data_IF_173127967699
#
_entry.id   IF_173127967699
#
_cell.length_a   1.000
_cell.length_b   1.000
_cell.length_c   1.000
_cell.angle_alpha   90.00
_cell.angle_beta   90.00
_cell.angle_gamma   90.00
#
_symmetry.space_group_name_H-M   'P 1'
#
loop_
_entity.id
_entity.type
_entity.pdbx_description
1 polymer ?
#
# COMPACT_ATOMS: atom_id res chain seq x y z
N UNK A 1 21.96 11.78 -24.85
CA UNK A 1 20.66 10.89 -24.50
C UNK A 1 20.86 10.81 -22.83
N UNK A 2 20.20 10.85 -22.37
CA UNK A 2 20.04 10.79 -20.85
C UNK A 2 20.43 9.64 -20.32
N UNK A 3 20.91 9.14 -19.15
CA UNK A 3 20.92 8.28 -18.22
C UNK A 3 19.34 7.72 -18.19
N UNK A 4 19.35 6.69 -17.55
CA UNK A 4 18.22 5.84 -17.17
C UNK A 4 17.91 6.42 -15.49
N UNK A 5 19.01 6.35 -14.88
CA UNK A 5 18.81 6.89 -13.09
C UNK A 5 18.62 8.25 -13.70
N UNK A 6 18.57 9.24 -14.76
CA UNK A 6 18.58 11.15 -14.71
C UNK A 6 17.21 10.62 -14.90
N UNK A 7 16.50 9.62 -15.82
CA UNK A 7 15.34 9.88 -16.25
C UNK A 7 14.56 9.56 -14.54
N UNK A 8 14.58 8.54 -14.17
CA UNK A 8 13.79 8.11 -13.05
C UNK A 8 14.35 9.33 -11.79
N UNK A 9 15.29 10.23 -11.88
CA UNK A 9 15.19 11.27 -11.00
C UNK A 9 14.62 12.43 -11.29
N UNK A 10 13.99 12.46 -12.65
CA UNK A 10 13.41 13.52 -13.65
C UNK A 10 12.04 13.31 -13.22
N UNK A 11 11.26 12.32 -12.31
CA UNK A 11 10.26 11.55 -12.39
C UNK A 11 9.17 12.45 -11.46
N UNK A 12 8.61 13.90 -11.82
CA UNK A 12 8.10 14.83 -11.03
C UNK A 12 6.41 14.36 -10.30
N UNK A 13 5.72 14.52 -8.94
CA UNK A 13 4.16 14.31 -9.11
C UNK A 13 4.50 15.17 -7.46
N UNK A 14 3.94 16.69 -7.76
CA UNK A 14 3.78 17.61 -7.27
C UNK A 14 2.48 17.55 -5.58
N UNK A 15 1.63 16.62 -6.73
CA UNK A 15 0.49 16.34 -6.36
C UNK A 15 0.31 15.21 -5.54
N UNK A 16 1.24 14.13 -5.29
CA UNK A 16 1.54 13.26 -4.76
C UNK A 16 1.82 13.04 -3.19
N UNK A 17 1.35 12.66 -2.30
CA UNK A 17 2.36 12.31 -1.15
C UNK A 17 2.18 10.49 -0.77
N UNK A 18 3.30 10.39 -0.63
CA UNK A 18 3.14 8.86 -0.48
C UNK A 18 3.28 8.64 0.77
N UNK A 19 2.73 7.82 1.32
CA UNK A 19 2.86 7.59 2.96
C UNK A 19 3.11 5.93 3.23
N UNK A 20 4.60 6.25 4.33
CA UNK A 20 4.46 4.30 4.38
C UNK A 20 4.46 4.68 6.08
N UNK A 21 3.80 3.81 6.78
CA UNK A 21 3.73 3.36 7.58
C UNK A 21 4.27 2.27 8.42
N UNK A 22 4.88 2.48 9.44
CA UNK A 22 5.73 1.29 10.09
C UNK A 22 5.93 1.27 11.34
N UNK A 23 6.21 0.27 12.20
CA UNK A 23 6.66 0.00 13.92
C UNK A 23 7.70 -0.28 14.31
N UNK A 24 8.13 -0.39 15.43
CA UNK A 24 8.76 -1.43 15.67
C UNK A 24 8.74 -2.56 16.14
N UNK A 25 7.66 -2.85 16.01
CA UNK A 25 6.87 -4.39 16.64
C UNK A 25 7.97 -5.86 15.34
N UNK A 26 8.52 -4.93 14.39
CA UNK A 26 9.25 -6.75 13.39
C UNK A 26 10.60 -5.53 13.31
N UNK A 27 11.55 -6.54 13.60
CA UNK A 27 12.77 -5.85 13.11
C UNK A 27 13.34 -6.28 11.74
N UNK A 28 12.32 -6.49 10.65
CA UNK A 28 12.47 -6.26 9.77
C UNK A 28 11.29 -5.41 8.84
N UNK A 29 11.16 -4.59 9.28
CA UNK A 29 10.75 -3.63 8.90
C UNK A 29 11.76 -2.51 9.54
N UNK A 30 12.74 -2.42 10.29
CA UNK A 30 13.42 -1.22 10.09
C UNK A 30 14.64 -1.55 8.86
N UNK A 31 15.22 -2.56 8.81
CA UNK A 31 16.06 -3.40 7.78
C UNK A 31 14.43 -2.35 5.79
N UNK A 32 13.72 -3.15 6.03
CA UNK A 32 12.99 -2.57 5.00
C UNK A 32 12.60 -0.77 4.52
N UNK A 33 12.79 -0.12 6.05
CA UNK A 33 12.73 1.35 6.13
C UNK A 33 14.10 1.90 5.33
N UNK A 34 15.30 0.97 5.92
CA UNK A 34 16.64 1.52 5.61
C UNK A 34 16.38 1.18 4.22
N UNK A 35 16.18 0.21 3.44
CA UNK A 35 16.04 -0.19 1.77
C UNK A 35 15.31 1.21 0.71
N UNK A 36 14.34 1.62 1.83
CA UNK A 36 12.93 2.71 1.35
C UNK A 36 13.77 3.74 1.09
N UNK A 37 14.41 4.03 1.97
CA UNK A 37 15.49 5.54 2.28
C UNK A 37 16.22 5.66 1.05
N UNK A 38 16.74 4.33 0.55
CA UNK A 38 17.97 4.30 -0.29
C UNK A 38 17.50 4.55 -1.53
N UNK A 39 16.12 3.50 -1.73
CA UNK A 39 15.26 3.51 -2.83
C UNK A 39 14.68 4.91 -3.20
N UNK A 40 14.10 5.79 -2.20
CA UNK A 40 13.78 6.99 -2.75
C UNK A 40 14.33 8.47 -3.12
N UNK A 41 15.76 8.00 -2.61
CA UNK A 41 16.81 9.03 -2.87
C UNK A 41 17.00 9.02 -4.20
N UNK A 42 16.49 7.93 -5.68
CA UNK A 42 16.69 7.90 -6.81
C UNK A 42 15.18 8.73 -7.34
N UNK A 43 14.27 8.84 -6.65
CA UNK A 43 13.11 9.76 -6.38
C UNK A 43 12.84 10.82 -6.01
N UNK A 44 13.49 11.70 -6.22
CA UNK A 44 13.93 13.23 -5.41
C UNK A 44 13.07 14.19 -4.89
N UNK A 45 11.73 14.19 -6.33
CA UNK A 45 10.52 14.88 -6.26
C UNK A 45 9.33 14.31 -6.18
N UNK A 46 9.66 12.88 -5.71
CA UNK A 46 8.50 12.36 -5.16
C UNK A 46 8.29 12.81 -3.62
N UNK A 47 7.50 12.84 -2.99
CA UNK A 47 7.22 13.38 -1.48
C UNK A 47 6.95 12.31 -0.51
N UNK A 48 7.61 11.60 -0.21
CA UNK A 48 7.58 10.03 1.00
C UNK A 48 7.75 10.56 2.48
N UNK A 49 6.49 10.36 2.71
CA UNK A 49 6.23 10.70 4.53
C UNK A 49 6.37 8.98 5.12
N UNK A 50 7.54 9.09 5.63
CA UNK A 50 7.68 7.89 6.59
C UNK A 50 7.18 8.15 8.12
N UNK A 51 6.22 7.15 8.52
CA UNK A 51 5.51 7.85 9.81
C UNK A 51 5.90 6.18 10.78
N UNK A 52 6.08 6.84 11.56
CA UNK A 52 6.62 5.74 13.27
C UNK A 52 6.17 6.23 14.29
N UNK A 53 5.74 5.21 15.19
CA UNK A 53 5.00 5.53 16.29
C UNK A 53 6.36 6.34 17.10
N UNK A 54 5.39 6.88 18.39
CA UNK A 54 6.65 7.37 19.06
C UNK A 54 6.18 7.59 20.74
N UNK A 55 6.77 6.84 21.30
CA UNK A 55 6.69 6.92 23.41
C UNK A 55 6.91 8.35 23.70
N UNK A 56 7.86 9.25 22.95
CA UNK A 56 8.39 10.17 23.53
C UNK A 56 7.39 11.50 22.97
N UNK A 57 6.11 11.15 22.34
CA UNK A 57 5.07 12.07 22.27
C UNK A 57 3.68 12.00 22.87
N UNK A 58 3.03 12.85 23.41
CA UNK A 58 1.86 12.48 24.05
C UNK A 58 0.72 12.28 22.54
N UNK A 59 -0.37 11.98 23.03
CA UNK A 59 -1.20 11.85 22.32
C UNK A 59 -1.51 12.09 21.27
N UNK A 60 -2.04 12.40 20.18
CA UNK A 60 -1.85 13.49 19.51
C UNK A 60 -1.39 14.79 18.61
N UNK A 61 -0.04 13.96 19.35
CA UNK A 61 1.02 14.89 18.77
C UNK A 61 1.88 14.03 17.75
N UNK A 62 2.47 15.14 16.43
CA UNK A 62 2.74 14.72 15.60
C UNK A 62 4.02 15.62 15.59
N UNK A 63 4.97 14.94 15.21
CA UNK A 63 6.12 15.81 15.18
C UNK A 63 7.32 15.24 13.87
N UNK A 64 7.92 15.73 13.31
CA UNK A 64 8.87 15.47 12.39
C UNK A 64 10.26 15.68 12.68
N UNK A 65 10.83 14.20 13.09
CA UNK A 65 12.50 14.19 13.28
C UNK A 65 13.41 14.67 12.35
N UNK A 66 13.15 14.89 10.79
CA UNK A 66 14.21 15.00 10.13
C UNK A 66 14.11 13.92 8.85
N UNK A 67 13.29 12.75 9.75
CA UNK A 67 13.55 11.73 8.99
C UNK A 67 12.29 10.97 8.75
N UNK A 68 11.76 11.12 9.47
CA UNK A 68 10.36 10.64 9.98
C UNK A 68 9.25 11.08 10.45
N UNK A 69 8.18 10.83 10.24
CA UNK A 69 6.97 11.72 10.61
C UNK A 69 6.56 11.14 12.32
N UNK A 70 6.68 10.95 13.44
CA UNK A 70 6.74 10.83 15.20
C UNK A 70 5.13 10.48 15.16
N UNK A 71 4.50 9.65 15.35
CA UNK A 71 2.76 9.96 15.95
C UNK A 71 3.41 9.42 17.00
N UNK A 72 2.51 10.74 18.05
CA UNK A 72 2.23 9.98 19.67
C UNK A 72 0.64 9.42 19.78
N UNK A 73 1.01 7.94 20.78
CA UNK A 73 0.08 7.49 21.14
C UNK A 73 -0.70 7.41 22.42
N UNK A 74 0.65 7.82 23.42
CA UNK A 74 0.78 7.62 24.83
C UNK A 74 0.33 6.42 25.34
N UNK A 75 0.34 6.66 26.51
CA UNK A 75 0.24 4.93 27.35
C UNK A 75 -1.03 4.22 27.08
N UNK A 76 -2.39 5.11 26.42
CA UNK A 76 -3.50 4.69 26.87
C UNK A 76 -3.88 3.33 25.80
N UNK A 77 -2.64 3.47 24.89
CA UNK A 77 -3.50 1.84 23.97
C UNK A 77 -1.94 0.69 24.56
N UNK A 78 -1.95 0.55 25.34
CA UNK A 78 -0.86 -0.61 25.66
C UNK A 78 -1.61 -1.80 25.98
N UNK A 79 -1.59 -2.89 24.97
CA UNK A 79 -2.64 -4.02 25.14
C UNK A 79 -3.01 -4.76 23.77
N UNK A 80 -2.03 -5.99 24.27
CA UNK A 80 -2.23 -7.50 22.88
C UNK A 80 -0.77 -7.01 22.10
N UNK A 81 -0.02 -8.23 21.89
CA UNK A 81 0.49 -8.36 20.99
C UNK A 81 0.03 -9.43 19.90
N UNK A 82 -0.33 -9.27 19.06
CA UNK A 82 -0.79 -10.19 18.07
C UNK A 82 -0.58 -10.78 17.03
N UNK A 83 -0.25 -9.47 16.08
CA UNK A 83 0.52 -9.57 14.86
C UNK A 83 1.89 -10.59 14.51
N UNK A 84 2.63 -10.25 15.48
CA UNK A 84 3.80 -11.50 15.45
C UNK A 84 3.16 -12.78 15.74
N UNK A 85 2.54 -12.86 16.43
CA UNK A 85 2.21 -14.52 16.50
C UNK A 85 1.23 -15.19 16.02
N UNK A 86 0.35 -14.48 15.33
CA UNK A 86 -0.88 -14.73 14.85
C UNK A 86 -1.02 -14.69 13.02
N UNK A 87 -0.50 -13.09 12.99
CA UNK A 87 -0.56 -13.02 11.08
C UNK A 87 -1.62 -11.57 11.43
N UNK A 88 -2.20 -11.51 12.58
CA UNK A 88 -3.66 -10.59 12.54
C UNK A 88 -3.90 -9.90 13.41
N UNK A 89 -4.00 -8.41 13.34
CA UNK A 89 -4.16 -7.23 13.78
C UNK A 89 -5.40 -7.70 15.30
N UNK A 90 -5.21 -7.72 16.79
CA UNK A 90 -6.79 -7.47 17.39
C UNK A 90 -7.33 -5.95 16.89
N UNK A 91 -8.61 -6.17 17.64
CA UNK A 91 -9.04 -4.55 17.58
C UNK A 91 -8.51 -3.54 18.18
N UNK A 92 -7.93 -3.68 19.50
CA UNK A 92 -6.96 -2.48 19.84
C UNK A 92 -5.88 -1.87 18.83
N UNK A 93 -5.07 -3.09 18.63
CA UNK A 93 -4.14 -2.72 17.38
C UNK A 93 -4.81 -2.08 16.35
N UNK A 94 -5.97 -2.43 15.58
CA UNK A 94 -6.87 -1.57 14.39
C UNK A 94 -6.88 -0.37 15.11
N UNK A 95 -7.13 -0.23 16.03
CA UNK A 95 -7.75 1.40 16.48
C UNK A 95 -6.53 2.11 16.83
N UNK A 96 -5.20 1.44 16.68
CA UNK A 96 -3.82 2.50 17.21
C UNK A 96 -4.09 3.02 15.39
N UNK A 97 -3.46 1.76 14.44
CA UNK A 97 -3.21 2.12 13.47
C UNK A 97 -4.45 3.01 12.95
N UNK A 98 -5.73 3.12 12.67
CA UNK A 98 -6.59 4.01 12.13
C UNK A 98 -6.32 5.30 12.71
N UNK A 99 -5.99 5.43 14.24
CA UNK A 99 -5.74 6.75 14.99
C UNK A 99 -4.13 7.45 14.33
N UNK A 100 -3.52 6.36 13.83
CA UNK A 100 -2.29 6.99 13.33
C UNK A 100 -2.94 7.40 11.96
N UNK A 101 -3.45 6.43 10.88
CA UNK A 101 -3.52 7.15 9.74
C UNK A 101 -4.44 7.84 9.68
N UNK A 102 -5.68 8.59 10.73
CA UNK A 102 -5.89 9.78 11.03
C UNK A 102 -5.18 11.00 11.60
N UNK A 103 -4.31 11.02 12.14
CA UNK A 103 -3.09 11.96 12.49
C UNK A 103 -2.67 12.24 11.68
N UNK A 104 -1.61 11.28 10.95
CA UNK A 104 -1.14 11.22 9.68
C UNK A 104 -1.56 12.32 8.60
N UNK A 105 -3.00 12.07 8.29
CA UNK A 105 -4.24 12.23 7.39
C UNK A 105 -4.45 13.85 7.74
N UNK A 106 -4.81 14.37 8.84
CA UNK A 106 -5.09 15.96 9.62
C UNK A 106 -3.90 16.36 9.34
N UNK A 107 -2.36 16.13 9.84
CA UNK A 107 -1.76 16.82 9.64
C UNK A 107 -1.04 17.09 7.89
N UNK A 108 -1.54 16.23 7.33
CA UNK A 108 -1.49 16.44 5.77
C UNK A 108 -2.22 17.88 4.98
N UNK A 109 -3.53 17.19 5.26
CA UNK A 109 -4.50 18.26 5.26
C UNK A 109 -4.33 19.48 5.71
N UNK A 110 -3.34 20.02 6.69
CA UNK A 110 -3.43 20.96 7.40
C UNK A 110 -1.66 21.95 6.61
N UNK A 111 -1.50 20.90 6.11
CA UNK A 111 0.50 21.29 5.98
C UNK A 111 0.55 21.16 3.78
N UNK A 112 -0.15 20.69 3.40
CA UNK A 112 -0.16 20.45 2.03
C UNK A 112 -1.61 21.07 1.30
N UNK A 113 -1.07 21.55 0.13
CA UNK A 113 -1.79 22.49 -0.55
C UNK A 113 -2.62 21.89 -1.53
N UNK A 114 -4.12 21.66 -1.16
CA UNK A 114 -4.80 20.95 -2.01
C UNK A 114 -4.95 21.51 -3.43
N UNK A 115 -5.27 20.52 -4.83
CA UNK A 115 -5.43 19.13 -4.68
C UNK A 115 -4.54 18.33 -4.73
N UNK A 116 -4.41 17.09 -3.61
CA UNK A 116 -2.98 16.07 -3.75
C UNK A 116 -4.18 14.53 -4.15
N UNK A 117 -3.29 13.76 -4.14
CA UNK A 117 -3.47 12.29 -3.88
C UNK A 117 -2.81 11.84 -2.76
N UNK A 118 -3.36 11.22 -1.43
CA UNK A 118 -2.78 10.41 -0.33
C UNK A 118 -2.55 8.83 -1.04
N UNK A 119 -1.16 8.58 -1.22
CA UNK A 119 -0.71 7.04 -1.51
C UNK A 119 -0.23 6.64 -0.42
N UNK A 120 -1.25 5.72 0.56
CA UNK A 120 -0.82 4.94 1.60
C UNK A 120 -0.62 3.79 0.91
N UNK A 121 0.82 2.88 1.02
CA UNK A 121 1.51 1.86 1.18
C UNK A 121 2.04 0.93 2.40
N UNK A 122 2.03 -0.60 2.31
CA UNK A 122 3.02 -1.03 3.25
C UNK A 122 4.53 -1.13 3.10
N UNK A 123 5.18 -0.89 4.06
CA UNK A 123 6.41 -0.51 4.05
C UNK A 123 7.12 -1.83 3.14
N UNK A 124 6.56 -3.56 3.30
CA UNK A 124 7.05 -3.99 2.68
C UNK A 124 6.59 -4.23 1.21
N UNK A 125 6.00 -3.21 1.14
CA UNK A 125 5.94 -2.80 -0.81
C UNK A 125 7.50 -2.34 -1.56
N UNK A 126 7.07 -2.47 -3.44
CA UNK A 126 7.67 -1.84 -3.54
C UNK A 126 7.61 -1.04 -5.07
N UNK A 127 7.43 0.22 -5.15
CA UNK A 127 6.23 0.79 -6.31
C UNK A 127 7.10 1.53 -7.45
N UNK A 128 7.12 1.48 -8.74
CA UNK A 128 7.68 2.46 -9.83
C UNK A 128 6.56 3.36 -10.24
N UNK A 129 7.59 4.59 -9.09
CA UNK A 129 6.53 5.68 -9.53
C UNK A 129 6.18 6.41 -10.82
N UNK A 130 6.98 5.82 -11.70
CA UNK A 130 7.13 6.24 -13.12
C UNK A 130 6.08 5.80 -13.63
N UNK A 131 5.39 4.24 -13.09
CA UNK A 131 4.57 3.92 -13.39
C UNK A 131 3.47 4.45 -12.47
N UNK A 132 3.19 4.49 -11.26
CA UNK A 132 2.22 5.20 -10.57
C UNK A 132 1.85 6.69 -10.94
N UNK A 133 3.02 7.48 -11.69
CA UNK A 133 2.22 8.54 -12.09
C UNK A 133 1.65 8.12 -13.31
N UNK A 134 1.94 7.31 -14.24
CA UNK A 134 1.00 7.18 -15.10
C UNK A 134 -0.48 6.61 -15.05
N UNK A 135 -0.38 6.05 -13.89
CA UNK A 135 -1.86 5.83 -12.93
C UNK A 135 -2.63 7.09 -12.62
N UNK A 136 -2.00 7.57 -11.70
CA UNK A 136 -2.70 8.67 -11.31
C UNK A 136 -3.17 9.97 -12.31
N UNK A 137 -2.65 9.67 -13.28
CA UNK A 137 -2.92 10.92 -14.79
C UNK A 137 -4.15 9.99 -15.27
N UNK A 138 -4.74 9.17 -14.41
CA UNK A 138 -5.85 8.08 -15.28
C UNK A 138 -7.33 8.73 -14.32
N UNK A 139 -6.83 8.87 -12.50
CA UNK A 139 -7.61 8.65 -11.81
C UNK A 139 -8.21 10.64 -11.47
N UNK A 140 -9.40 10.12 -10.93
CA UNK A 140 -10.10 11.42 -10.87
C UNK A 140 -9.62 12.25 -9.38
N UNK A 141 -9.43 13.65 -9.68
CA UNK A 141 -8.68 14.27 -9.00
C UNK A 141 -9.20 14.74 -7.57
N UNK A 142 -10.66 14.14 -7.72
CA UNK A 142 -11.92 14.70 -6.60
C UNK A 142 -12.71 13.16 -6.71
N UNK A 143 -13.28 12.68 -5.41
CA UNK A 143 -13.32 11.65 -5.30
C UNK A 143 -13.08 10.12 -5.39
N UNK A 144 -11.58 10.24 -5.36
CA UNK A 144 -10.78 9.25 -6.02
C UNK A 144 -10.58 8.19 -4.61
N UNK A 145 -10.72 6.93 -4.93
CA UNK A 145 -10.60 5.83 -3.53
C UNK A 145 -9.92 4.75 -4.97
N UNK A 146 -8.88 4.67 -4.55
CA UNK A 146 -8.30 3.46 -5.98
C UNK A 146 -7.51 2.47 -5.46
N UNK A 147 -7.27 0.90 -5.77
CA UNK A 147 -6.48 0.20 -5.38
C UNK A 147 -6.57 -1.16 -5.39
N UNK A 148 -5.99 -2.50 -4.89
CA UNK A 148 -6.35 -3.25 -5.39
C UNK A 148 -7.81 -4.19 -4.19
N UNK A 149 -8.72 -4.61 -5.14
CA UNK A 149 -10.02 -4.18 -4.54
C UNK A 149 -10.49 -5.77 -4.17
N UNK A 150 -10.80 -5.56 -2.98
CA UNK A 150 -11.66 -6.81 -2.31
C UNK A 150 -13.03 -6.97 -1.87
N UNK A 151 -14.12 -8.06 -1.60
CA UNK A 151 -15.38 -7.84 -0.87
C UNK A 151 -15.23 -8.79 0.20
N UNK A 152 -16.12 -8.14 1.26
CA UNK A 152 -16.01 -8.44 2.00
C UNK A 152 -17.10 -9.56 2.37
N UNK A 153 -16.90 -11.04 2.73
CA UNK A 153 -17.65 -12.33 2.43
C UNK A 153 -18.75 -12.07 4.33
N UNK A 154 -18.34 -11.56 5.29
CA UNK A 154 -18.77 -12.12 6.93
C UNK A 154 -17.91 -10.75 7.20
N UNK A 155 -19.06 -10.11 8.56
CA UNK A 155 -19.99 -10.57 9.03
C UNK A 155 -20.85 -10.75 8.01
N UNK A 156 -22.08 -10.65 8.51
CA UNK A 156 -23.35 -10.96 7.56
C UNK A 156 -23.71 -8.99 6.79
N UNK A 157 -23.56 -8.35 8.38
CA UNK A 157 -23.96 -6.69 8.29
C UNK A 157 -23.12 -6.04 7.45
N UNK A 158 -21.99 -6.51 7.14
CA UNK A 158 -20.73 -5.92 6.30
C UNK A 158 -20.88 -6.65 4.80
N UNK A 159 -21.33 -7.96 4.93
CA UNK A 159 -21.56 -8.56 3.27
C UNK A 159 -21.80 -8.07 1.82
N UNK A 160 -20.74 -8.03 1.18
CA UNK A 160 -20.38 -7.10 0.16
C UNK A 160 -19.96 -5.86 0.12
N UNK A 161 -19.69 -5.40 1.24
CA UNK A 161 -18.52 -4.17 1.56
C UNK A 161 -17.57 -4.49 0.35
N UNK A 162 -17.57 -3.26 -0.16
CA UNK A 162 -16.02 -3.55 -1.11
C UNK A 162 -14.88 -2.10 -0.76
N UNK A 163 -14.10 -3.02 -0.58
CA UNK A 163 -12.62 -1.63 -0.23
C UNK A 163 -11.29 -2.20 -1.00
N UNK A 164 -10.26 -1.23 -0.59
CA UNK A 164 -8.82 -1.35 -1.56
C UNK A 164 -8.43 -2.11 -0.19
N UNK A 165 -7.66 -3.45 -0.37
CA UNK A 165 -6.99 -3.80 0.79
C UNK A 165 -5.51 -3.04 0.68
N UNK A 166 -5.09 -3.13 2.40
CA UNK A 166 -4.28 -2.44 3.01
C UNK A 166 -2.73 -2.49 2.32
N UNK A 167 -3.14 -3.63 1.23
CA UNK A 167 -1.72 -3.16 0.69
C UNK A 167 -1.46 -2.10 -0.27
N UNK A 168 -2.13 -1.26 -0.39
CA UNK A 168 -2.36 -0.05 -1.01
C UNK A 168 -3.81 0.74 -1.57
N UNK A 169 -3.54 2.20 -1.01
CA UNK A 169 -5.13 2.80 -1.13
C UNK A 169 -4.74 3.94 -1.86
N UNK A 170 -4.63 4.38 -3.00
CA UNK A 170 -4.81 6.13 -3.65
C UNK A 170 -6.12 6.39 -2.85
N UNK A 171 -6.17 8.15 -2.70
CA UNK A 171 -6.96 8.78 -1.98
C UNK A 171 -7.07 10.32 -2.41
N UNK A 172 -7.98 10.91 -2.79
CA UNK A 172 -7.61 12.31 -3.10
C UNK A 172 -8.51 12.98 -1.98
N UNK A 173 -7.77 13.99 -2.22
CA UNK A 173 -7.65 15.31 -0.96
C UNK A 173 -9.16 15.46 -0.17
N UNK A 174 -9.84 15.21 -0.86
CA UNK A 174 -11.53 15.77 -0.13
C UNK A 174 -11.95 14.22 0.20
N UNK A 175 -11.95 12.78 -0.15
CA UNK A 175 -12.07 11.62 0.28
C UNK A 175 -11.14 11.96 2.36
N UNK A 176 -10.08 12.14 1.80
CA UNK A 176 -9.40 12.54 3.42
C UNK A 176 -10.37 12.99 4.50
N UNK A 177 -10.14 14.44 3.64
CA UNK A 177 -11.30 15.38 4.52
C UNK A 177 -12.60 14.49 5.14
N UNK A 178 -13.55 14.23 4.04
CA UNK A 178 -14.59 13.09 4.16
C UNK A 178 -14.30 12.08 5.41
N UNK A 179 -13.51 11.19 5.59
CA UNK A 179 -12.75 10.45 6.74
C UNK A 179 -12.54 11.17 7.71
N UNK A 180 -11.21 12.47 7.91
CA UNK A 180 -11.96 13.16 9.03
C UNK A 180 -13.02 13.97 9.81
N UNK A 181 -13.93 14.15 8.70
CA UNK A 181 -15.24 14.88 9.23
C UNK A 181 -15.92 13.60 10.39
N UNK A 182 -15.92 12.32 9.84
CA UNK A 182 -16.75 11.17 10.32
C UNK A 182 -15.94 10.20 10.95
N UNK A 183 -14.93 10.37 11.53
CA UNK A 183 -13.95 10.20 12.28
C UNK A 183 -14.39 10.09 13.73
N UNK A 184 -14.91 8.77 14.56
CA UNK A 184 -15.12 8.97 15.65
C UNK A 184 -13.81 7.89 16.49
N UNK A 185 -13.41 7.91 17.48
CA UNK A 185 -12.77 6.83 18.07
C UNK A 185 -13.24 5.79 19.15
N UNK A 186 -14.40 6.53 19.39
CA UNK A 186 -15.47 5.62 19.91
C UNK A 186 -16.48 4.80 19.39
N UNK A 187 -16.54 5.00 18.16
CA UNK A 187 -17.41 4.35 17.03
C UNK A 187 -16.86 2.64 16.93
N UNK A 188 -17.66 1.49 17.04
CA UNK A 188 -17.50 0.32 17.46
C UNK A 188 -16.46 0.24 16.05
N UNK A 189 -16.55 0.87 14.50
CA UNK A 189 -15.94 0.82 13.04
C UNK A 189 -14.69 1.18 13.61
N UNK A 190 -14.39 2.07 14.58
CA UNK A 190 -12.90 2.04 14.93
C UNK A 190 -11.35 1.10 15.33
N UNK A 191 -12.46 0.23 15.63
CA UNK A 191 -11.40 -1.35 15.64
C UNK A 191 -11.12 -2.05 14.59
N UNK A 192 -12.15 -2.02 13.36
CA UNK A 192 -12.31 -2.36 12.18
C UNK A 192 -10.63 -2.44 11.50
N UNK A 193 -9.80 -3.32 10.76
CA UNK A 193 -8.61 -2.87 10.18
C UNK A 193 -9.02 -2.31 9.26
N UNK A 194 -8.02 -1.65 9.05
CA UNK A 194 -7.63 -0.02 8.60
C UNK A 194 -8.45 0.18 7.07
N UNK A 195 -7.91 -0.67 6.07
CA UNK A 195 -9.00 -0.93 4.79
C UNK A 195 -10.56 -1.02 5.13
N UNK A 196 -11.03 -2.02 5.62
CA UNK A 196 -12.05 -1.70 5.54
C UNK A 196 -13.04 -0.87 6.43
N UNK A 197 -12.74 0.55 7.64
CA UNK A 197 -12.65 1.06 8.39
C UNK A 197 -12.78 2.30 7.01
N UNK A 198 -11.86 2.36 6.51
CA UNK A 198 -11.54 3.59 5.20
C UNK A 198 -12.96 3.15 4.24
N UNK A 199 -12.94 2.24 3.99
CA UNK A 199 -14.52 1.69 2.93
C UNK A 199 -15.81 2.50 3.69
N UNK A 200 -15.96 1.87 5.28
CA UNK A 200 -17.15 2.40 6.13
C UNK A 200 -16.69 3.80 5.60
N UNK A 201 -15.81 4.65 6.27
CA UNK A 201 -16.16 5.94 5.83
C UNK A 201 -16.12 6.80 4.95
N UNK A 202 -16.44 5.51 3.76
CA UNK A 202 -16.49 6.45 2.16
C UNK A 202 -17.89 5.92 1.84
N UNK A 203 -18.59 5.72 1.99
CA UNK A 203 -19.61 4.76 1.40
C UNK A 203 -20.55 5.21 -0.33
N UNK A 204 -20.47 6.53 -0.29
CA UNK A 204 -20.27 7.22 -1.93
C UNK A 204 -19.29 6.94 -2.78
N UNK A 205 -18.23 6.60 -2.27
CA UNK A 205 -17.09 7.02 -3.04
C UNK A 205 -16.79 5.58 -4.20
N UNK A 206 -16.86 5.73 -5.29
CA UNK A 206 -16.67 4.65 -6.40
C UNK A 206 -14.94 3.88 -5.99
N UNK A 207 -14.71 2.63 -5.93
CA UNK A 207 -13.93 2.72 -6.21
C UNK A 207 -13.11 2.10 -7.29
N UNK A 208 -11.77 3.04 -7.62
CA UNK A 208 -10.82 2.08 -9.06
C UNK A 208 -10.22 1.32 -8.70
N UNK A 209 -10.89 0.12 -9.42
CA UNK A 209 -9.57 -1.23 -8.96
C UNK A 209 -8.17 -0.61 -9.88
N UNK A 210 -6.81 -1.48 -8.99
CA UNK A 210 -5.51 -0.86 -9.33
C UNK A 210 -4.75 -2.54 -9.25
N UNK A 211 -4.01 -3.10 -9.77
CA UNK A 211 -3.44 -4.10 -10.31
C UNK A 211 -2.49 -4.16 -8.58
N UNK A 212 -2.32 -5.08 -8.43
CA UNK A 212 -0.40 -5.27 -7.45
C UNK A 212 -0.34 -6.73 -7.41
N UNK A 213 0.86 -6.94 -7.89
CA UNK A 213 1.34 -8.27 -7.89
C UNK A 213 1.68 -8.46 -5.98
N UNK A 214 1.44 -10.12 -5.66
CA UNK A 214 2.02 -10.52 -4.70
C UNK A 214 2.98 -11.53 -4.92
N UNK A 215 4.47 -11.52 -4.15
CA UNK A 215 5.95 -12.32 -3.35
C UNK A 215 4.93 -12.73 -2.18
N UNK A 216 4.22 -14.08 -2.57
CA UNK A 216 3.58 -14.78 -1.57
C UNK A 216 4.57 -15.51 -0.72
N UNK A 217 5.21 -16.32 -1.95
CA UNK A 217 5.76 -17.78 -1.63
C UNK A 217 7.00 -17.47 -0.93
N UNK A 218 7.24 -18.47 0.29
CA UNK A 218 8.45 -18.68 1.22
C UNK A 218 9.25 -19.06 0.52
N UNK A 219 10.75 -18.09 0.82
CA UNK A 219 11.83 -18.34 0.63
C UNK A 219 13.13 -18.56 1.27
N UNK A 220 14.01 -19.40 0.37
CA UNK A 220 15.39 -19.28 1.63
C UNK A 220 15.92 -18.12 1.56
N UNK A 221 16.43 -17.15 2.12
CA UNK A 221 17.11 -16.35 2.20
C UNK A 221 18.27 -16.54 1.19
N UNK A 222 18.43 -15.42 0.45
CA UNK A 222 19.23 -15.27 -0.80
C UNK A 222 18.98 -15.92 -1.99
N UNK A 223 18.18 -16.78 -2.14
CA UNK A 223 17.61 -18.07 -3.09
C UNK A 223 17.00 -17.38 -4.53
N UNK A 224 18.14 -17.80 -5.16
CA UNK A 224 17.63 -17.42 -6.67
C UNK A 224 17.31 -15.68 -7.25
N UNK A 225 18.45 -15.34 -6.81
CA UNK A 225 17.91 -13.49 -7.11
C UNK A 225 18.33 -13.33 -8.89
N UNK A 226 18.56 -14.44 -9.66
CA UNK A 226 17.63 -14.22 -11.13
C UNK A 226 16.41 -14.04 -11.24
N UNK A 227 16.05 -15.58 -10.56
CA UNK A 227 14.93 -16.02 -10.39
C UNK A 227 13.70 -14.82 -10.65
N UNK A 228 14.00 -14.24 -9.30
CA UNK A 228 13.31 -12.73 -8.42
C UNK A 228 13.37 -12.12 -9.52
N UNK A 229 14.69 -11.27 -10.30
CA UNK A 229 14.59 -10.23 -10.79
C UNK A 229 14.11 -10.21 -12.17
N UNK A 230 14.14 -11.74 -13.17
CA UNK A 230 13.46 -12.16 -14.39
C UNK A 230 12.06 -11.67 -14.23
N UNK A 231 11.26 -12.51 -12.70
CA UNK A 231 9.87 -12.61 -12.51
C UNK A 231 9.18 -11.30 -12.51
N UNK A 232 10.17 -10.18 -11.81
CA UNK A 232 10.15 -8.46 -11.68
C UNK A 232 10.30 -7.67 -12.75
N UNK A 233 10.93 -8.06 -13.57
CA UNK A 233 11.26 -7.73 -15.11
C UNK A 233 10.06 -8.20 -16.13
N UNK A 234 9.68 -9.35 -15.74
CA UNK A 234 8.10 -9.61 -17.21
C UNK A 234 7.27 -8.82 -16.58
N UNK A 235 6.92 -8.70 -15.36
CA UNK A 235 5.61 -8.36 -15.01
C UNK A 235 5.85 -6.52 -15.12
N UNK A 236 7.37 -5.87 -14.66
CA UNK A 236 7.51 -4.65 -15.15
C UNK A 236 7.09 -4.36 -16.54
N UNK A 237 7.31 -5.49 -17.68
CA UNK A 237 7.26 -5.22 -19.18
C UNK A 237 5.77 -5.81 -19.25
N UNK A 238 4.76 -6.36 -18.49
CA UNK A 238 3.37 -6.11 -19.00
C UNK A 238 2.82 -5.17 -18.01
N UNK A 239 3.43 -4.03 -17.41
CA UNK A 239 3.06 -2.83 -16.52
C UNK A 239 2.40 -2.75 -15.57
N UNK A 240 2.92 -3.64 -14.47
CA UNK A 240 2.68 -4.09 -13.56
C UNK A 240 3.90 -2.99 -12.96
N UNK A 241 3.23 -2.10 -11.25
CA UNK A 241 3.88 -1.03 -10.56
C UNK A 241 3.62 -1.14 -9.56
N UNK A 242 3.25 -2.00 -8.93
CA UNK A 242 2.86 -2.18 -7.27
C UNK A 242 3.20 -3.58 -6.89
N UNK A 243 4.54 -4.15 -6.49
CA UNK A 243 4.98 -5.28 -5.99
C UNK A 243 5.02 -5.31 -4.59
N UNK A 244 4.10 -6.01 -3.82
CA UNK A 244 3.84 -6.65 -2.31
C UNK A 244 4.40 -7.82 -1.94
N UNK A 245 5.82 -7.61 -0.75
CA UNK A 245 6.43 -8.93 -0.46
C UNK A 245 5.39 -9.05 1.10
N UNK A 246 4.64 -10.21 1.22
CA UNK A 246 3.97 -10.63 2.01
C UNK A 246 4.80 -11.56 2.83
N UNK A 247 4.65 -10.81 3.89
CA UNK A 247 5.58 -11.45 5.21
C UNK A 247 5.00 -12.99 5.22
N UNK A 248 5.91 -14.06 5.23
CA UNK A 248 4.93 -15.66 5.59
C UNK A 248 5.79 -15.31 6.95
N UNK A 249 4.78 -16.86 7.74
CA UNK A 249 4.75 -16.81 8.98
C UNK A 249 6.58 -17.32 9.66
N UNK A 250 6.90 -17.18 10.51
CA UNK A 250 8.25 -18.11 10.87
C UNK A 250 8.93 -19.16 10.48
N UNK A 251 7.55 -19.89 10.21
CA UNK A 251 7.82 -21.57 10.35
C UNK A 251 8.11 -21.76 8.99
N UNK A 252 7.34 -20.99 7.99
CA UNK A 252 7.57 -20.92 6.75
C UNK A 252 8.53 -20.53 5.96
N UNK A 253 9.23 -19.57 6.92
CA UNK A 253 10.63 -18.64 5.86
C UNK A 253 11.60 -19.18 6.83
N UNK A 254 11.58 -20.55 6.75
CA UNK A 254 12.28 -21.33 7.53
C UNK A 254 13.52 -20.48 9.20
N UNK A 255 12.43 -20.46 9.43
CA UNK A 255 12.66 -19.08 10.97
C UNK A 255 13.56 -17.80 10.17
N UNK A 256 13.41 -17.26 9.02
CA UNK A 256 14.27 -16.19 8.56
C UNK A 256 13.93 -15.15 7.64
N UNK A 257 12.40 -15.05 8.37
CA UNK A 257 11.64 -13.72 7.44
C UNK A 257 12.26 -11.92 7.63
N UNK A 258 12.91 -12.19 8.86
CA UNK A 258 13.99 -10.47 8.76
C UNK A 258 15.35 -10.67 7.91
N UNK A 259 15.43 -11.67 7.34
CA UNK A 259 16.17 -11.65 6.15
C UNK A 259 15.48 -11.45 4.68
N UNK A 260 14.51 -12.84 4.59
CA UNK A 260 14.07 -13.07 3.38
C UNK A 260 13.20 -11.94 3.02
N UNK A 261 12.57 -11.17 3.57
CA UNK A 261 11.36 -10.07 3.07
C UNK A 261 11.94 -8.89 2.58
N UNK A 262 13.41 -8.31 3.52
CA UNK A 262 13.98 -7.05 2.71
C UNK A 262 15.10 -7.59 1.23
N UNK A 263 15.40 -8.72 2.04
CA UNK A 263 16.51 -8.94 0.39
C UNK A 263 15.59 -9.38 -1.05
N UNK A 264 14.11 -10.05 -0.55
CA UNK A 264 12.77 -10.04 -2.12
C UNK A 264 13.17 -8.04 -2.20
N UNK A 265 12.71 -7.38 -1.54
CA UNK A 265 12.28 -6.13 -2.00
C UNK A 265 13.90 -5.33 -2.44
N UNK A 266 14.91 -5.45 -1.98
CA UNK A 266 16.49 -4.60 -2.58
C UNK A 266 16.13 -5.34 -4.17
N UNK A 267 16.07 -6.71 -4.55
CA UNK A 267 15.52 -7.01 -5.59
C UNK A 267 14.68 -6.64 -6.62
N UNK A 268 13.95 -6.38 -5.95
CA UNK A 268 12.27 -5.59 -6.81
C UNK A 268 12.91 -4.52 -6.94
N UNK A 269 13.70 -3.52 -5.87
CA UNK A 269 13.96 -2.43 -6.21
C UNK A 269 15.25 -2.02 -7.52
N UNK A 270 16.55 -2.95 -7.15
CA UNK A 270 17.27 -2.65 -8.38
C UNK A 270 16.48 -3.39 -9.12
N UNK A 271 15.28 -4.20 -9.98
CA UNK A 271 14.79 -4.64 -11.31
C UNK A 271 13.95 -3.19 -11.45
N UNK A 272 13.26 -2.48 -10.95
CA UNK A 272 12.69 -1.44 -11.46
C UNK A 272 14.29 -0.02 -11.77
N UNK A 273 14.91 0.20 -11.14
CA UNK A 273 15.88 1.15 -11.33
C UNK A 273 16.97 0.42 -12.59
N UNK A 274 16.49 -0.34 -12.65
CA UNK A 274 17.19 -1.02 -14.05
C UNK A 274 16.59 -1.49 -15.20
N UNK A 275 14.81 -0.88 -14.89
CA UNK A 275 14.13 -1.26 -15.79
C UNK A 275 13.53 0.12 -16.87
N UNK A 276 13.26 0.14 -17.53
CA UNK A 276 12.78 1.22 -18.19
C UNK A 276 11.02 1.03 -18.19
N UNK A 277 10.18 2.10 -18.03
CA UNK A 277 8.99 2.53 -18.29
C UNK A 277 8.59 2.63 -19.13
N UNK A 278 7.12 1.84 -19.33
CA UNK A 278 6.51 1.77 -20.36
C UNK A 278 4.77 2.26 -20.38
N UNK A 279 4.50 3.99 -20.45
CA UNK A 279 3.03 4.58 -19.87
C UNK A 279 2.17 3.49 -20.77
N UNK A 280 2.07 3.10 -22.17
CA UNK A 280 0.87 2.15 -22.21
C UNK A 280 0.75 0.80 -22.30
N UNK A 281 2.18 0.06 -21.57
CA UNK A 281 1.88 -1.16 -20.50
C UNK A 281 1.13 -0.81 -19.38
N UNK A 282 1.39 0.18 -18.38
CA UNK A 282 0.33 0.35 -17.70
C UNK A 282 -0.79 0.41 -17.89
N UNK A 283 -1.41 1.37 -18.46
CA UNK A 283 -2.76 1.77 -18.95
C UNK A 283 -3.60 0.12 -19.62
N UNK A 284 -2.85 -0.47 -20.47
CA UNK A 284 -2.79 -1.76 -20.77
C UNK A 284 -3.45 -2.32 -19.76
N UNK A 285 -2.75 -2.76 -18.92
CA UNK A 285 -2.86 -3.68 -17.66
C UNK A 285 -3.55 -2.76 -16.89
N UNK A 286 -4.07 -2.05 -16.44
CA UNK A 286 -5.26 -1.21 -15.49
C UNK A 286 -6.71 -1.60 -15.75
N UNK A 287 -6.88 -1.07 -17.78
CA UNK A 287 -7.81 -1.49 -18.49
C UNK A 287 -7.98 -2.96 -18.13
N UNK A 288 -6.96 -3.75 -18.64
CA UNK A 288 -7.65 -5.28 -18.49
C UNK A 288 -7.97 -6.01 -17.06
N UNK A 289 -6.92 -5.19 -15.68
CA UNK A 289 -7.51 -5.46 -14.43
C UNK A 289 -8.77 -4.96 -14.11
N UNK A 290 -9.36 -3.79 -14.66
CA UNK A 290 -10.74 -3.38 -14.16
C UNK A 290 -11.84 -4.24 -14.84
N UNK A 291 -11.38 -4.37 -16.27
CA UNK A 291 -12.52 -5.26 -17.21
C UNK A 291 -12.99 -7.25 -16.55
N UNK A 292 -11.33 -7.60 -15.76
CA UNK A 292 -11.77 -8.62 -14.99
C UNK A 292 -12.43 -8.74 -13.27
N UNK A 293 -11.96 -7.49 -12.85
CA UNK A 293 -12.41 -7.41 -11.61
C UNK A 293 -13.96 -6.72 -11.40
N UNK A 294 -14.27 -5.77 -12.32
CA UNK A 294 -15.40 -4.78 -12.62
C UNK A 294 -15.93 -4.82 -14.04
N UNK A 295 -15.84 -5.24 -14.96
CA UNK A 295 -15.88 -5.26 -16.55
C UNK A 295 -15.98 -3.86 -17.18
N UNK A 296 -14.80 -3.40 -16.51
CA UNK A 296 -14.37 -2.29 -16.51
C UNK A 296 -14.78 -1.14 -15.81
N UNK A 297 -15.76 -1.00 -15.06
CA UNK A 297 -16.36 0.13 -14.24
C UNK A 297 -15.88 0.33 -12.79
N UNK A 298 -15.99 1.76 -12.34
CA UNK A 298 -15.35 1.54 -11.14
C UNK A 298 -16.57 0.92 -10.33
N UNK A 299 -16.19 0.23 -8.67
CA UNK A 299 -17.08 -0.84 -8.12
C UNK A 299 -17.60 0.52 -6.99
N UNK A 300 -19.25 0.27 -6.50
CA UNK A 300 -19.86 0.75 -5.77
C UNK A 300 -19.33 0.39 -4.22
N UNK A 301 -19.84 0.53 -3.42
CA UNK A 301 -19.20 0.46 -1.66
C UNK A 301 -19.77 -0.95 -1.10
N UNK A 302 -20.98 -0.86 -1.89
CA UNK A 302 -21.72 -2.51 -1.89
C UNK A 302 -21.81 -3.37 -3.13
N UNK A 303 -21.23 -4.72 -3.01
CA UNK A 303 -21.73 -5.50 -4.19
C UNK A 303 -22.18 -6.77 -3.89
N UNK A 304 -23.09 -7.35 -4.33
CA UNK A 304 -24.02 -8.60 -4.08
C UNK A 304 -23.09 -9.62 -4.58
N UNK A 305 -22.56 -9.06 -6.01
CA UNK A 305 -21.55 -10.02 -7.10
C UNK A 305 -20.31 -10.40 -6.68
N UNK A 306 -19.78 -11.54 -6.85
CA UNK A 306 -18.17 -11.53 -7.21
C UNK A 306 -17.79 -10.12 -7.87
N UNK A 307 -16.04 -9.91 -7.13
CA UNK A 307 -15.53 -9.42 -8.17
C UNK A 307 -15.14 -9.82 -9.27
N UNK A 308 -14.48 -11.02 -9.04
CA UNK A 308 -14.04 -12.08 -10.50
C UNK A 308 -14.92 -12.87 -10.71
N UNK A 309 -15.52 -12.93 -11.90
CA UNK A 309 -16.70 -14.04 -12.28
C UNK A 309 -15.89 -15.10 -13.44
N UNK A 310 -15.09 -15.24 -13.69
CA UNK A 310 -14.20 -15.74 -14.81
C UNK A 310 -12.61 -16.21 -14.34
N UNK A 311 -12.43 -16.68 -15.13
CA UNK A 311 -10.71 -17.49 -15.12
C UNK A 311 -10.08 -16.09 -15.19
N UNK A 312 -9.23 -15.67 -14.21
CA UNK A 312 -8.62 -14.50 -14.39
C UNK A 312 -7.13 -15.06 -15.09
N UNK A 313 -6.58 -14.15 -16.23
CA UNK A 313 -5.74 -13.68 -17.11
C UNK A 313 -4.30 -13.29 -16.40
N UNK A 314 -4.81 -12.35 -15.75
CA UNK A 314 -3.63 -11.46 -14.66
C UNK A 314 -3.12 -12.44 -13.48
N UNK A 315 -1.77 -13.21 -13.32
CA UNK A 315 -1.47 -13.36 -12.00
C UNK A 315 -1.25 -12.13 -10.87
N UNK A 316 -1.75 -12.73 -9.85
CA UNK A 316 -1.86 -11.59 -8.87
C UNK A 316 -0.41 -11.83 -7.88
N UNK A 317 -0.51 -12.88 -7.96
CA UNK A 317 1.26 -13.47 -6.87
C UNK A 317 1.73 -14.55 -7.93
N UNK A 318 2.89 -15.19 -7.34
CA UNK A 318 3.74 -15.45 -7.89
C UNK A 318 3.79 -17.33 -7.91
N UNK A 319 2.70 -17.67 -6.69
CA UNK A 319 1.79 -18.55 -6.61
C UNK A 319 1.37 -19.16 -7.72
N UNK A 320 0.46 -18.13 -8.50
CA UNK A 320 -0.19 -18.03 -9.60
C UNK A 320 0.54 -18.32 -10.66
N UNK A 321 1.89 -17.91 -11.16
CA UNK A 321 3.06 -18.18 -12.07
C UNK A 321 3.58 -19.39 -12.57
N UNK A 322 3.01 -20.21 -11.56
CA UNK A 322 3.07 -21.69 -12.01
C UNK A 322 2.32 -22.76 -11.75
N UNK A 323 0.84 -22.39 -11.56
CA UNK A 323 -0.39 -23.01 -11.19
C UNK A 323 -0.77 -23.61 -12.89
N UNK A 324 -0.07 -23.17 -13.96
CA UNK A 324 -0.70 -23.25 -15.35
C UNK A 324 0.62 -24.24 -16.07
#
# INVERSE_FOLDING_TARGET
MSSLLSRIAATERPDLVVVIGYGDELPVFRHARALWQFYASHFPAIDLVFVRWSDQLKPGEVHHNGYDLLVGIGDRMQGATGYASSGVWSGSENAKWIYRQMLVQDYLLRTRSAPFYFYHTTLTSVVDFRALSTVLDQLPKTGCYAGPIARLNGPPEMAGLTFTSGASTILSHDALQHMRAHYDPQHPWAQFPNDIWAALMLPHFMRTPLPTFNFVRPRAPMADAAELSAIARHLLQQGHFHFRVKTVEPQDAAGRRQDVDPWIMLRLMETVLSSEHEPERTRALMAQYAQEASGGEQVPARRGESLFSGARTLPLSDSELFAT
#
